data_IF_739862330083
#
_entry.id   IF_739862330083
#
_cell.length_a   1.000
_cell.length_b   1.000
_cell.length_c   1.000
_cell.angle_alpha   90.00
_cell.angle_beta   90.00
_cell.angle_gamma   90.00
#
_symmetry.space_group_name_H-M   'P 1'
#
loop_
_entity.id
_entity.type
_entity.pdbx_description
1 polymer ?
#
# COMPACT_ATOMS: atom_id res chain seq x y z
N UNK A 1 -14.58 18.50 13.63
CA UNK A 1 -14.01 17.19 13.94
C UNK A 1 -12.99 17.03 13.72
N UNK A 2 -12.47 16.51 14.33
CA UNK A 2 -10.75 16.08 15.17
C UNK A 2 -10.26 15.38 14.03
N UNK A 3 -9.40 15.36 13.71
CA UNK A 3 -8.48 14.66 12.40
C UNK A 3 -7.93 13.29 12.78
N UNK A 4 -8.47 12.40 12.41
CA UNK A 4 -7.72 10.92 12.59
C UNK A 4 -6.18 10.58 12.31
N UNK A 5 -5.54 10.34 13.22
CA UNK A 5 -4.02 10.26 12.99
C UNK A 5 -4.31 8.99 12.14
N UNK A 6 -3.11 9.27 10.86
CA UNK A 6 -2.67 8.42 9.81
C UNK A 6 -1.46 7.85 10.20
N UNK A 7 -1.01 6.62 10.11
CA UNK A 7 0.39 6.21 9.92
C UNK A 7 0.60 5.45 8.75
N UNK A 8 1.85 5.66 7.92
CA UNK A 8 2.23 4.99 6.38
C UNK A 8 3.89 4.45 6.60
N UNK A 9 3.80 3.47 6.61
CA UNK A 9 4.79 2.77 6.31
C UNK A 9 5.43 2.40 4.89
N UNK A 10 6.30 3.24 4.52
CA UNK A 10 7.08 3.46 2.98
C UNK A 10 8.12 2.51 3.04
N UNK A 11 7.86 1.39 2.49
CA UNK A 11 8.95 0.02 1.84
C UNK A 11 10.23 0.77 1.42
N UNK A 12 10.00 1.35 0.76
CA UNK A 12 10.89 1.84 -0.38
C UNK A 12 11.36 1.09 -0.97
N UNK A 13 12.40 0.29 -1.88
CA UNK A 13 13.25 -0.51 -2.38
C UNK A 13 13.45 -1.93 -1.92
N UNK A 14 12.65 -2.36 -0.74
CA UNK A 14 12.96 -3.69 -0.24
C UNK A 14 12.30 -4.52 -0.56
N UNK A 15 12.02 -5.98 -0.17
CA UNK A 15 11.40 -7.11 -0.21
C UNK A 15 11.11 -7.71 -1.47
N UNK A 16 11.48 -8.80 -1.94
CA UNK A 16 10.83 -9.55 -2.38
C UNK A 16 9.38 -9.87 -1.97
N UNK A 17 8.43 -10.78 -3.01
CA UNK A 17 7.03 -11.00 -2.71
C UNK A 17 6.75 -12.03 -1.46
N UNK A 18 7.61 -13.27 -1.22
CA UNK A 18 7.22 -13.61 -0.09
C UNK A 18 7.64 -13.06 1.29
N UNK A 19 8.72 -12.57 1.19
CA UNK A 19 9.13 -11.20 2.66
C UNK A 19 8.29 -10.10 2.92
N UNK A 20 7.56 -9.48 1.71
CA UNK A 20 6.67 -8.45 1.72
C UNK A 20 4.89 -8.61 2.29
N UNK A 21 5.08 -10.50 1.80
CA UNK A 21 3.67 -10.66 2.50
C UNK A 21 4.26 -11.14 3.87
N UNK A 22 4.83 -11.60 4.31
CA UNK A 22 5.31 -12.45 5.26
C UNK A 22 5.67 -11.17 6.69
N UNK A 23 5.96 -10.28 6.03
CA UNK A 23 5.73 -9.12 6.87
C UNK A 23 4.81 -8.28 6.86
N UNK A 24 3.98 -8.57 6.09
CA UNK A 24 2.33 -8.07 6.38
C UNK A 24 1.72 -8.34 7.22
N UNK A 25 1.81 -9.94 7.16
CA UNK A 25 1.26 -11.15 8.34
C UNK A 25 1.69 -10.50 9.68
N UNK A 26 2.58 -10.13 9.51
CA UNK A 26 3.46 -10.32 11.37
C UNK A 26 3.25 -8.77 11.94
N UNK A 27 2.51 -7.47 11.04
CA UNK A 27 1.59 -6.16 11.65
C UNK A 27 0.56 -6.99 11.89
N UNK A 28 -0.03 -7.81 11.45
CA UNK A 28 -1.96 -8.00 12.06
C UNK A 28 -1.88 -8.67 13.46
N UNK A 29 -0.74 -8.79 14.48
CA UNK A 29 -1.07 -9.32 15.42
C UNK A 29 -1.36 -7.65 16.39
N UNK A 30 -2.33 -8.06 17.50
CA UNK A 30 -2.59 -6.92 18.50
C UNK A 30 -3.35 -4.86 17.56
N UNK A 31 -3.10 -5.68 16.14
CA UNK A 31 -4.14 -4.13 15.20
C UNK A 31 -5.33 -4.23 15.57
N UNK A 32 -5.83 -5.09 15.93
CA UNK A 32 -7.81 -4.82 16.87
C UNK A 32 -7.75 -3.66 17.26
N UNK A 33 -6.97 -3.70 17.93
CA UNK A 33 -7.13 -2.27 19.20
C UNK A 33 -6.77 -0.91 18.48
N UNK A 34 -6.04 -0.56 17.34
CA UNK A 34 -5.94 0.46 17.16
C UNK A 34 -6.86 1.37 15.80
N UNK A 35 -8.31 1.02 16.13
CA UNK A 35 -9.57 1.20 15.34
C UNK A 35 -9.10 2.40 15.42
N UNK A 36 -8.76 4.06 16.24
CA UNK A 36 -8.80 4.70 15.80
C UNK A 36 -7.82 5.40 15.18
N UNK A 37 -6.77 4.93 14.65
CA UNK A 37 -5.54 5.05 13.61
C UNK A 37 -5.79 4.94 12.65
N UNK A 38 -5.16 4.92 11.18
CA UNK A 38 -5.37 5.08 10.04
C UNK A 38 -4.17 4.24 9.35
N UNK A 39 -4.26 3.32 8.87
CA UNK A 39 -2.70 2.21 8.99
C UNK A 39 -2.65 1.64 7.65
N UNK A 40 -1.11 2.46 7.10
CA UNK A 40 -1.04 2.07 5.49
C UNK A 40 0.22 1.64 5.52
N UNK A 41 0.30 0.46 4.26
CA UNK A 41 1.65 -0.32 4.40
C UNK A 41 1.85 0.19 2.81
N UNK A 42 3.14 0.46 2.53
CA UNK A 42 3.21 1.13 0.88
C UNK A 42 4.23 0.03 0.42
N UNK A 43 4.32 -1.50 0.05
CA UNK A 43 5.44 -2.24 -0.64
C UNK A 43 5.93 -1.85 -2.10
N UNK A 44 6.77 -1.82 -2.28
CA UNK A 44 7.41 -1.88 -3.53
C UNK A 44 6.12 -2.63 -5.04
N UNK A 45 6.35 -2.14 -6.01
CA UNK A 45 4.92 -2.56 -7.26
C UNK A 45 5.10 -3.89 -7.27
N UNK A 46 6.36 -4.34 -7.60
CA UNK A 46 6.27 -6.13 -7.46
C UNK A 46 5.97 -7.39 -6.50
N UNK A 47 5.51 -6.51 -5.60
CA UNK A 47 4.58 -7.09 -4.10
C UNK A 47 3.20 -6.14 -3.93
N UNK A 48 2.79 -5.52 -4.62
CA UNK A 48 1.46 -4.62 -4.28
C UNK A 48 0.57 -5.13 -4.51
N UNK A 49 0.22 -6.13 -5.42
CA UNK A 49 -1.05 -6.81 -5.50
C UNK A 49 -0.93 -8.18 -4.36
N UNK A 50 0.24 -8.47 -4.69
CA UNK A 50 0.19 -10.28 -3.38
C UNK A 50 0.18 -9.25 -2.02
N UNK A 51 0.63 -8.08 -1.54
CA UNK A 51 0.41 -7.39 0.02
C UNK A 51 -1.01 -7.30 -0.01
N UNK A 52 -1.50 -6.54 -1.30
CA UNK A 52 -2.86 -5.99 -1.16
C UNK A 52 -3.83 -7.08 -1.05
N UNK A 53 -4.11 -8.00 -1.83
CA UNK A 53 -4.85 -9.27 -1.81
C UNK A 53 -4.49 -9.62 -0.10
N UNK A 54 -3.49 -10.16 0.34
CA UNK A 54 -3.30 -10.53 1.77
C UNK A 54 -3.72 -9.89 2.87
N UNK A 55 -4.05 -8.55 2.89
CA UNK A 55 -4.46 -7.49 3.75
C UNK A 55 -5.80 -7.35 3.95
N UNK A 56 -6.81 -7.57 2.91
CA UNK A 56 -7.87 -7.29 2.47
C UNK A 56 -8.61 -7.92 3.58
N UNK A 57 -9.76 -6.54 3.99
CA UNK A 57 -10.71 -7.34 5.47
C UNK A 57 -9.59 -7.26 6.74
N UNK A 58 -8.36 -6.83 6.73
CA UNK A 58 -7.64 -6.78 8.18
C UNK A 58 -8.06 -5.13 8.86
N UNK A 59 -7.97 -4.29 7.94
CA UNK A 59 -7.94 -2.82 8.71
C UNK A 59 -6.98 -2.51 8.47
N UNK A 60 -6.10 -2.59 7.51
CA UNK A 60 -4.72 -1.93 7.23
C UNK A 60 -4.68 -1.62 5.91
N UNK A 61 -5.06 -0.28 5.42
CA UNK A 61 -4.84 -0.02 4.13
C UNK A 61 -3.30 -0.24 3.38
N UNK A 62 -3.75 0.41 2.11
CA UNK A 62 -2.30 -0.21 1.28
C UNK A 62 -2.31 1.40 0.27
N UNK A 63 -1.15 1.45 0.31
CA UNK A 63 -0.88 2.40 -0.63
C UNK A 63 0.47 2.23 -1.92
N UNK A 64 0.70 2.93 -2.72
CA UNK A 64 1.83 2.48 -3.66
C UNK A 64 2.80 3.85 -3.12
N UNK A 65 4.32 3.44 -4.08
CA UNK A 65 5.11 4.72 -3.64
C UNK A 65 5.27 5.95 -4.64
N UNK A 66 4.43 5.33 -6.15
CA UNK A 66 4.41 6.21 -6.87
C UNK A 66 3.43 6.30 -8.10
N UNK A 67 3.04 7.25 -8.54
CA UNK A 67 2.09 6.93 -10.01
C UNK A 67 2.97 8.54 -11.26
N UNK A 68 2.58 7.82 -12.55
CA UNK A 68 2.77 8.78 -13.27
C UNK A 68 1.34 9.93 -13.70
N UNK A 69 1.02 10.54 -14.01
CA UNK A 69 -0.43 11.32 -13.93
C UNK A 69 -1.12 11.20 -15.13
N UNK A 70 -0.45 10.15 -16.36
CA UNK A 70 -1.24 9.82 -17.13
C UNK A 70 -2.26 8.98 -16.98
N UNK A 71 -3.23 8.58 -17.23
CA UNK A 71 -4.25 7.67 -17.44
C UNK A 71 -4.04 6.67 -18.32
N UNK A 72 -3.15 6.51 -19.22
CA UNK A 72 -2.30 5.43 -20.29
C UNK A 72 -1.95 6.48 -21.34
N UNK A 73 -0.72 5.15 -22.17
CA UNK A 73 0.04 5.66 -23.18
C UNK A 73 1.52 4.83 -23.04
N UNK A 74 1.92 5.84 -23.90
CA UNK A 74 3.32 5.02 -24.16
C UNK A 74 4.61 5.59 -23.32
N UNK A 75 4.15 4.72 -21.84
CA UNK A 75 5.19 5.31 -20.87
C UNK A 75 6.04 4.03 -20.75
N UNK A 76 6.70 3.56 -20.85
CA UNK A 76 7.36 2.33 -20.94
C UNK A 76 7.56 2.21 -19.29
N UNK A 77 7.66 1.34 -18.23
CA UNK A 77 8.03 1.06 -17.06
C UNK A 77 7.23 2.18 -16.07
N UNK A 78 6.22 2.93 -16.51
CA UNK A 78 5.18 3.71 -15.74
C UNK A 78 4.13 3.01 -14.98
N UNK A 79 3.23 3.40 -14.22
CA UNK A 79 2.60 2.87 -13.37
C UNK A 79 1.21 4.27 -13.46
N UNK A 80 -0.05 4.01 -13.99
CA UNK A 80 -0.99 5.27 -13.96
C UNK A 80 -1.70 4.76 -12.72
N UNK A 81 -2.80 5.82 -13.05
CA UNK A 81 -3.74 5.61 -11.57
C UNK A 81 -4.55 4.58 -11.55
N UNK A 82 -5.44 4.47 -12.71
CA UNK A 82 -6.44 3.78 -13.27
C UNK A 82 -6.04 2.05 -12.77
N UNK A 83 -4.19 2.09 -13.33
CA UNK A 83 -3.37 0.58 -12.52
C UNK A 83 -3.52 0.28 -11.27
N UNK A 84 -3.82 1.54 -10.49
CA UNK A 84 -3.80 0.91 -8.91
C UNK A 84 -4.93 1.60 -8.17
N UNK A 85 -6.44 1.74 -8.64
CA UNK A 85 -7.31 1.84 -8.24
C UNK A 85 -8.15 0.14 -7.26
N UNK A 86 -8.06 -0.75 -7.97
CA UNK A 86 -8.21 -2.00 -7.46
C UNK A 86 -6.90 -2.72 -6.44
N UNK A 87 -5.40 -1.98 -6.65
CA UNK A 87 -4.50 -2.53 -5.76
C UNK A 87 -4.61 -1.96 -4.30
N UNK A 88 -4.64 -0.36 -4.28
CA UNK A 88 -4.67 0.46 -3.42
C UNK A 88 -5.40 1.74 -2.89
N UNK A 89 -5.24 2.29 -1.81
CA UNK A 89 -5.83 3.38 -1.66
C UNK A 89 -5.40 4.81 -1.91
N UNK A 90 -4.16 4.74 -1.34
CA UNK A 90 -3.26 5.96 -1.04
C UNK A 90 -2.03 5.51 -2.38
N UNK A 91 -1.65 7.09 -2.47
CA UNK A 91 -0.33 6.98 -3.46
C UNK A 91 0.71 7.87 -2.63
N UNK A 92 2.15 7.74 -3.03
CA UNK A 92 3.04 8.37 -1.95
C UNK A 92 3.63 9.14 -3.42
N UNK A 93 3.42 10.82 -3.65
CA UNK A 93 3.81 11.77 -4.30
C UNK A 93 5.04 12.82 -3.86
N UNK A 94 6.34 12.86 -4.31
CA UNK A 94 7.25 14.08 -4.29
C UNK A 94 8.34 14.04 -4.68
#
# INVERSE_FOLDING_TARGET
MARRPLVAGNWKMHKTIPEAVGLAEALLPGMENLASIDRVVCPPFVALEAVSRRLRGTGIDIGAQNMHWESQGAYTGEISPPMLVDLCKYVILG
#
